data_IF_173809156807
#
_entry.id   IF_173809156807
#
_cell.length_a   1.000
_cell.length_b   1.000
_cell.length_c   1.000
_cell.angle_alpha   90.00
_cell.angle_beta   90.00
_cell.angle_gamma   90.00
#
_symmetry.space_group_name_H-M   'P 1'
#
loop_
_entity.id
_entity.type
_entity.pdbx_description
1 polymer ?
#
# COMPACT_ATOMS: atom_id res chain seq x y z
N UNK A 1 -0.65 25.43 31.92
CA UNK A 1 0.26 24.58 31.09
C UNK A 1 1.24 25.22 30.65
N UNK A 2 2.39 25.59 30.97
CA UNK A 2 4.12 26.09 30.66
C UNK A 2 4.41 25.42 28.88
N UNK A 3 4.75 26.52 28.46
CA UNK A 3 4.90 26.27 26.79
C UNK A 3 6.58 26.32 27.11
N UNK A 4 7.70 25.35 26.59
CA UNK A 4 9.50 25.86 26.74
C UNK A 4 9.38 25.44 25.06
N UNK A 5 10.41 26.45 24.52
CA UNK A 5 11.22 26.59 23.54
C UNK A 5 11.99 25.11 23.80
N UNK A 6 12.74 25.34 21.95
CA UNK A 6 14.25 24.24 21.79
C UNK A 6 15.04 24.17 23.06
N UNK A 7 14.95 25.28 23.70
CA UNK A 7 16.25 24.88 24.61
C UNK A 7 15.82 25.11 26.25
N UNK A 8 14.78 24.58 25.79
CA UNK A 8 13.73 24.36 27.67
C UNK A 8 13.93 25.64 28.32
N UNK A 9 13.67 26.63 27.67
CA UNK A 9 13.61 28.35 27.91
C UNK A 9 11.80 28.34 27.79
N UNK A 10 11.23 28.85 29.16
CA UNK A 10 9.37 29.06 29.17
C UNK A 10 9.49 30.07 28.36
N UNK A 11 8.59 30.21 27.18
CA UNK A 11 8.60 30.44 26.53
C UNK A 11 6.75 31.51 26.05
N UNK A 12 5.37 30.61 26.75
CA UNK A 12 4.53 30.99 26.96
C UNK A 12 3.60 30.29 28.35
N UNK A 13 2.41 30.42 28.27
CA UNK A 13 1.56 29.96 29.10
C UNK A 13 0.11 29.38 28.46
N UNK A 14 0.03 28.25 28.51
CA UNK A 14 -1.73 28.06 27.94
C UNK A 14 -2.55 27.62 29.18
N UNK A 15 -3.73 28.61 29.14
CA UNK A 15 -4.57 28.63 30.58
C UNK A 15 -5.66 27.88 29.35
N UNK A 16 -6.43 26.86 30.75
CA UNK A 16 -7.48 25.80 30.23
C UNK A 16 -8.12 26.09 31.03
N UNK A 17 -10.03 26.51 31.03
CA UNK A 17 -11.40 26.76 31.69
C UNK A 17 -11.54 25.54 32.16
N UNK A 18 -12.60 25.93 32.74
CA UNK A 18 -13.20 24.20 33.39
C UNK A 18 -14.48 24.24 32.43
N UNK A 19 -14.35 24.60 31.29
CA UNK A 19 -15.06 23.74 30.33
C UNK A 19 -14.42 23.17 29.07
N UNK A 20 -12.97 23.95 29.61
CA UNK A 20 -12.01 23.12 28.13
C UNK A 20 -11.84 24.30 27.27
N UNK A 21 -11.96 25.58 27.56
CA UNK A 21 -11.62 26.64 26.54
C UNK A 21 -10.20 26.99 27.26
N UNK A 22 -9.43 27.19 25.90
CA UNK A 22 -8.04 27.15 25.64
C UNK A 22 -7.70 28.76 25.17
N UNK A 23 -6.64 29.21 25.75
CA UNK A 23 -6.06 30.69 26.06
C UNK A 23 -5.06 30.75 26.11
N UNK A 24 -4.22 31.38 25.07
CA UNK A 24 -2.79 31.59 25.24
C UNK A 24 -2.11 33.17 26.00
N UNK A 25 -0.91 32.64 27.06
CA UNK A 25 -0.43 34.20 27.24
C UNK A 25 -0.25 34.95 25.86
N UNK A 26 -0.66 35.99 26.26
CA UNK A 26 -0.50 37.16 25.24
C UNK A 26 1.39 38.07 25.11
N UNK A 27 1.34 37.85 23.92
CA UNK A 27 2.77 38.14 23.14
C UNK A 27 3.73 36.64 23.84
N UNK A 28 3.53 35.70 24.02
CA UNK A 28 4.28 34.79 24.11
C UNK A 28 4.20 33.75 22.34
N UNK A 29 5.72 32.99 22.61
CA UNK A 29 5.51 32.04 21.27
C UNK A 29 4.89 31.08 21.85
N UNK A 30 4.08 30.08 20.49
CA UNK A 30 3.80 28.76 20.63
C UNK A 30 4.30 27.79 19.58
N UNK A 31 4.87 28.74 18.31
CA UNK A 31 5.23 27.79 17.20
C UNK A 31 6.56 27.41 17.91
N UNK A 32 6.73 25.67 17.52
CA UNK A 32 7.94 25.21 18.32
C UNK A 32 7.87 24.62 19.50
N UNK A 33 7.53 25.28 20.61
CA UNK A 33 7.41 25.25 21.52
C UNK A 33 6.18 24.22 22.11
N UNK A 34 6.61 23.54 23.44
CA UNK A 34 6.21 22.08 23.61
C UNK A 34 6.23 22.33 26.04
N UNK A 35 5.42 20.76 25.79
CA UNK A 35 5.35 20.48 27.36
C UNK A 35 5.44 19.53 27.24
N UNK A 36 6.74 18.90 28.50
CA UNK A 36 6.57 17.00 28.07
C UNK A 36 6.40 16.85 29.83
N UNK A 37 5.20 15.41 29.89
CA UNK A 37 4.76 15.08 31.10
C UNK A 37 5.70 13.08 31.11
N UNK A 38 6.12 13.45 32.30
CA UNK A 38 7.07 12.19 32.95
C UNK A 38 8.79 12.71 32.41
N UNK A 39 9.03 11.73 32.25
CA UNK A 39 10.99 11.78 32.50
C UNK A 39 10.78 10.73 30.42
N UNK A 40 12.12 10.55 30.08
CA UNK A 40 12.55 10.12 29.07
C UNK A 40 12.31 8.22 28.91
N UNK A 41 11.39 7.79 28.31
CA UNK A 41 10.73 6.36 28.15
C UNK A 41 11.81 5.89 26.82
N UNK A 42 11.42 4.37 26.59
CA UNK A 42 11.52 3.65 25.41
C UNK A 42 11.06 4.15 23.96
N UNK A 43 9.79 4.70 24.30
CA UNK A 43 8.48 5.24 23.55
C UNK A 43 8.12 6.57 24.28
N UNK A 44 8.63 7.34 22.99
CA UNK A 44 7.85 9.34 23.57
C UNK A 44 6.72 9.70 22.51
N UNK A 45 5.61 9.52 23.23
CA UNK A 45 4.46 9.73 22.44
C UNK A 45 4.62 11.33 22.06
N UNK A 46 4.18 12.12 21.05
CA UNK A 46 4.20 13.11 20.61
C UNK A 46 2.36 13.52 20.27
N UNK A 47 1.83 14.25 20.91
CA UNK A 47 0.16 14.68 20.96
C UNK A 47 -0.12 16.28 21.01
N UNK A 48 -1.54 16.63 20.22
CA UNK A 48 -1.40 18.32 20.21
C UNK A 48 -2.35 18.51 21.41
N UNK A 49 -3.19 18.05 22.28
CA UNK A 49 -3.68 18.15 23.53
C UNK A 49 -3.21 17.79 24.49
N UNK A 50 -2.97 18.67 25.58
CA UNK A 50 -2.66 18.51 27.43
C UNK A 50 -3.70 17.22 27.34
N UNK A 51 -4.83 17.29 27.31
CA UNK A 51 -5.97 16.50 27.94
C UNK A 51 -5.71 15.33 27.59
N UNK A 52 -5.02 15.27 26.62
CA UNK A 52 -5.00 13.72 25.23
C UNK A 52 -3.53 13.59 25.55
N UNK A 53 -2.54 14.63 26.53
CA UNK A 53 -1.83 14.12 26.91
C UNK A 53 -1.63 13.53 27.84
N UNK A 54 -1.99 14.18 28.68
CA UNK A 54 -2.44 13.43 30.59
C UNK A 54 -3.07 11.90 30.33
N UNK A 55 -3.87 11.73 29.42
CA UNK A 55 -4.36 10.77 29.15
C UNK A 55 -3.49 9.58 28.76
N UNK A 56 -2.59 9.64 27.58
CA UNK A 56 -1.99 9.14 26.95
C UNK A 56 -0.65 8.75 28.03
N UNK A 57 -0.24 9.53 28.80
CA UNK A 57 0.81 9.33 30.26
C UNK A 57 0.09 7.91 31.18
N UNK A 58 -1.26 8.13 31.28
CA UNK A 58 -1.77 7.85 32.24
C UNK A 58 -2.11 6.09 31.94
N UNK A 59 -2.10 6.39 30.70
CA UNK A 59 -2.66 4.44 29.89
C UNK A 59 -1.43 3.57 30.04
N UNK A 60 -0.27 4.68 29.46
CA UNK A 60 1.16 4.22 28.74
C UNK A 60 2.19 3.97 30.08
N UNK A 61 2.25 5.20 30.99
CA UNK A 61 3.56 5.42 31.61
C UNK A 61 4.59 5.35 31.13
N UNK A 62 4.54 6.10 29.54
CA UNK A 62 5.53 6.30 28.65
C UNK A 62 5.16 7.96 28.96
N UNK A 63 6.60 8.74 28.11
CA UNK A 63 7.19 10.14 28.67
C UNK A 63 6.09 10.52 27.01
N UNK A 64 5.43 11.97 27.18
CA UNK A 64 4.19 12.20 26.20
C UNK A 64 5.14 14.01 26.15
N UNK A 65 4.72 13.97 24.91
CA UNK A 65 5.28 16.05 24.51
C UNK A 65 3.87 16.62 24.07
N UNK A 66 3.42 17.46 24.55
CA UNK A 66 2.64 18.40 23.92
C UNK A 66 3.01 19.48 23.21
N UNK A 67 2.38 19.08 21.52
CA UNK A 67 2.71 20.04 20.96
C UNK A 67 1.86 21.52 20.52
N UNK A 68 1.05 21.57 21.50
CA UNK A 68 -0.49 22.48 21.63
C UNK A 68 -1.24 22.59 20.37
N UNK A 69 -0.53 22.13 18.92
CA UNK A 69 -1.94 22.58 18.18
C UNK A 69 -1.00 21.06 16.82
N UNK A 70 -2.13 20.79 15.92
CA UNK A 70 -1.63 20.10 14.59
C UNK A 70 -0.42 20.67 14.04
N UNK A 71 -0.61 21.75 13.55
CA UNK A 71 0.48 22.67 12.82
C UNK A 71 1.71 22.73 13.27
N UNK A 72 1.81 22.32 14.61
CA UNK A 72 3.42 21.99 15.65
C UNK A 72 3.73 20.73 15.88
N UNK A 73 2.86 19.78 15.52
CA UNK A 73 3.24 18.43 15.55
C UNK A 73 4.95 17.87 14.47
N UNK A 74 4.61 18.54 13.43
CA UNK A 74 5.94 18.36 12.60
C UNK A 74 6.97 18.98 13.28
N UNK A 75 7.36 19.98 14.02
CA UNK A 75 8.41 20.90 14.30
C UNK A 75 8.72 20.18 15.60
N UNK A 76 7.92 20.04 16.67
CA UNK A 76 8.05 19.35 17.98
C UNK A 76 8.32 17.69 17.69
N UNK A 77 8.23 16.94 17.09
CA UNK A 77 8.55 15.68 16.16
C UNK A 77 9.87 15.69 15.95
N UNK A 78 10.16 16.92 14.72
CA UNK A 78 11.94 16.91 14.10
C UNK A 78 12.68 17.39 15.74
N UNK A 79 12.18 17.74 16.57
CA UNK A 79 12.81 18.46 17.27
C UNK A 79 13.69 17.81 18.26
N UNK A 80 12.82 16.57 18.82
CA UNK A 80 12.51 14.87 19.40
C UNK A 80 13.76 14.38 18.81
N UNK A 81 13.46 14.17 17.73
CA UNK A 81 14.04 13.42 16.64
C UNK A 81 15.77 13.95 16.85
N UNK A 82 15.87 15.13 16.23
CA UNK A 82 17.10 16.12 16.69
C UNK A 82 17.74 15.35 17.91
N UNK A 83 17.12 15.44 18.79
CA UNK A 83 17.38 15.24 20.55
C UNK A 83 17.81 13.88 20.89
N UNK A 84 16.94 13.33 20.67
CA UNK A 84 17.17 12.15 21.13
C UNK A 84 17.55 11.03 20.00
N UNK A 85 17.68 11.37 18.64
CA UNK A 85 18.28 10.74 17.69
C UNK A 85 17.10 9.18 17.31
N UNK A 86 18.10 8.78 16.30
CA UNK A 86 16.82 7.60 14.97
C UNK A 86 16.35 6.44 15.72
N UNK A 87 17.21 6.67 17.24
CA UNK A 87 16.85 4.65 18.03
C UNK A 87 15.54 5.19 18.84
N UNK A 88 15.40 6.15 18.64
CA UNK A 88 14.06 6.88 19.77
C UNK A 88 13.16 6.48 19.00
N UNK A 89 12.05 5.59 19.57
CA UNK A 89 10.97 5.51 19.32
C UNK A 89 10.12 6.66 19.74
N UNK A 90 9.25 7.08 18.54
CA UNK A 90 8.40 8.38 18.44
C UNK A 90 7.06 7.59 17.95
N UNK A 91 6.47 8.17 18.73
CA UNK A 91 4.51 8.16 18.43
C UNK A 91 3.67 9.43 18.21
N UNK A 92 3.45 9.61 17.03
CA UNK A 92 2.59 10.80 16.84
C UNK A 92 1.14 10.85 17.05
N UNK A 93 0.51 10.81 18.31
CA UNK A 93 -1.38 10.68 17.91
C UNK A 93 -1.95 11.48 17.72
N UNK A 94 -2.71 11.12 16.66
CA UNK A 94 -3.12 12.47 15.69
C UNK A 94 -4.32 12.09 16.50
N UNK A 95 -5.68 13.16 16.23
CA UNK A 95 -6.57 13.52 16.28
C UNK A 95 -7.85 13.54 15.05
N UNK A 96 -8.67 12.35 15.56
CA UNK A 96 -9.46 11.73 13.85
C UNK A 96 -10.59 13.08 13.95
N UNK A 97 -9.92 14.22 12.92
CA UNK A 97 -11.27 15.13 13.04
C UNK A 97 -11.72 14.68 11.75
N UNK A 98 -13.03 15.43 11.79
CA UNK A 98 -13.81 15.50 10.53
C UNK A 98 -12.63 15.62 9.27
N UNK A 99 -12.61 16.70 9.54
CA UNK A 99 -11.66 18.20 8.65
C UNK A 99 -10.00 17.32 8.03
N UNK A 100 -9.79 16.37 8.89
CA UNK A 100 -8.31 15.50 8.29
C UNK A 100 -6.95 16.48 8.68
N UNK A 101 -7.32 18.01 9.26
CA UNK A 101 -5.91 18.39 9.78
C UNK A 101 -4.87 18.05 10.58
N UNK A 102 -5.51 17.12 11.89
CA UNK A 102 -5.03 16.32 12.60
C UNK A 102 -4.22 15.10 11.96
N UNK A 103 -4.82 14.42 11.34
CA UNK A 103 -4.15 13.23 10.06
C UNK A 103 -2.87 13.77 9.78
N UNK A 104 -3.60 14.38 8.56
CA UNK A 104 -2.21 15.32 7.55
C UNK A 104 -0.96 15.60 8.55
N UNK A 105 -1.21 16.52 9.14
CA UNK A 105 0.43 16.93 9.84
C UNK A 105 0.61 15.46 10.89
N UNK A 106 0.18 14.96 11.09
CA UNK A 106 0.48 13.61 11.87
C UNK A 106 1.74 13.15 10.59
N UNK A 107 1.16 12.40 9.78
CA UNK A 107 1.60 11.87 8.18
C UNK A 107 2.96 12.67 8.23
N UNK A 108 2.72 14.05 7.86
CA UNK A 108 3.78 15.24 7.99
C UNK A 108 5.12 15.03 8.57
N UNK A 109 4.63 14.43 9.82
CA UNK A 109 5.63 14.61 10.98
C UNK A 109 6.03 13.43 11.17
N UNK A 110 5.64 12.36 10.64
CA UNK A 110 6.01 10.88 10.68
C UNK A 110 6.69 10.29 9.59
N UNK A 111 6.22 10.86 8.41
CA UNK A 111 7.21 11.11 6.96
C UNK A 111 8.48 11.48 7.16
N UNK A 112 8.51 12.51 7.61
CA UNK A 112 9.77 13.38 7.35
C UNK A 112 10.52 13.25 9.12
N UNK A 113 10.52 12.38 10.30
CA UNK A 113 11.03 12.27 11.02
C UNK A 113 11.21 11.19 11.77
N UNK A 114 10.64 10.05 10.69
CA UNK A 114 10.47 8.70 11.24
C UNK A 114 9.83 8.15 12.27
N UNK A 115 8.65 9.02 12.67
CA UNK A 115 8.00 8.42 14.03
C UNK A 115 6.83 7.42 13.29
N UNK A 116 6.29 6.45 13.91
CA UNK A 116 5.05 6.02 13.88
C UNK A 116 3.68 6.91 14.46
N UNK A 117 2.49 6.65 13.78
CA UNK A 117 1.09 7.32 13.96
C UNK A 117 0.25 6.37 14.58
N UNK A 118 -0.18 7.18 16.01
CA UNK A 118 -1.65 6.40 16.44
C UNK A 118 -2.81 7.29 16.16
N UNK A 119 -3.71 6.94 15.89
CA UNK A 119 -4.65 7.40 15.87
C UNK A 119 -6.07 6.58 16.09
N UNK A 120 -7.27 7.22 16.71
CA UNK A 120 -8.49 6.78 17.29
C UNK A 120 -9.25 6.30 15.72
N UNK A 121 -9.60 4.87 16.16
CA UNK A 121 -10.31 4.34 14.54
C UNK A 121 -11.64 5.65 14.64
N UNK A 122 -12.49 5.75 15.49
CA UNK A 122 -13.74 6.75 15.93
C UNK A 122 -12.95 8.19 15.62
N UNK A 123 -14.08 9.50 15.39
CA UNK A 123 -14.09 10.56 15.36
C UNK A 123 -13.90 10.95 16.54
N UNK A 124 -13.14 11.78 16.89
CA UNK A 124 -12.57 12.89 18.44
C UNK A 124 -10.84 12.60 18.74
N UNK A 125 -10.23 12.63 19.77
CA UNK A 125 -9.21 12.62 20.19
C UNK A 125 -9.02 11.50 20.95
N UNK A 126 -7.31 10.98 21.37
CA UNK A 126 -7.29 9.83 22.29
C UNK A 126 -7.94 10.09 23.98
N UNK A 127 -8.13 10.95 24.07
CA UNK A 127 -8.94 11.27 25.51
C UNK A 127 -10.36 10.85 25.40
N UNK A 128 -11.12 11.32 23.94
CA UNK A 128 -12.16 11.15 24.28
C UNK A 128 -12.86 9.90 23.82
N UNK A 129 -12.12 8.86 23.07
CA UNK A 129 -12.16 7.38 22.59
C UNK A 129 -11.38 6.89 23.99
N UNK A 130 -11.00 7.24 24.79
CA UNK A 130 -10.69 6.43 26.44
C UNK A 130 -11.59 6.75 27.28
N UNK A 131 -12.49 8.01 27.12
CA UNK A 131 -13.57 8.46 28.02
C UNK A 131 -14.79 7.51 27.82
N UNK A 132 -14.76 7.15 26.46
CA UNK A 132 -15.85 6.27 25.94
C UNK A 132 -15.75 4.98 26.23
N UNK A 133 -15.03 4.19 26.98
CA UNK A 133 -14.87 3.24 27.38
C UNK A 133 -13.87 2.03 26.84
N UNK A 134 -13.43 2.85 25.03
CA UNK A 134 -12.48 1.99 24.56
C UNK A 134 -10.98 1.72 24.66
N UNK A 135 -10.51 0.39 24.26
CA UNK A 135 -8.83 0.23 24.80
C UNK A 135 -8.11 0.92 24.27
N UNK A 136 -8.02 2.70 24.56
CA UNK A 136 -7.02 3.03 24.15
C UNK A 136 -5.18 2.70 23.86
N UNK A 137 -4.86 1.19 24.83
CA UNK A 137 -3.71 0.66 24.68
C UNK A 137 -3.06 0.48 23.44
N UNK A 138 -4.40 -0.69 22.74
CA UNK A 138 -4.48 -0.91 21.25
C UNK A 138 -4.06 -0.18 20.39
N UNK A 139 -4.63 0.88 20.52
CA UNK A 139 -4.42 1.80 19.75
C UNK A 139 -3.08 2.79 19.16
N UNK A 140 -2.34 2.61 21.00
CA UNK A 140 -1.45 3.76 20.96
C UNK A 140 0.13 2.87 21.18
N UNK A 141 -0.16 1.37 20.77
CA UNK A 141 1.16 0.36 20.78
C UNK A 141 1.01 0.29 19.04
N UNK A 142 0.93 0.77 18.13
CA UNK A 142 1.20 0.51 16.54
C UNK A 142 1.89 -1.00 16.71
N UNK A 143 0.91 -1.73 16.30
CA UNK A 143 1.63 -2.57 15.94
C UNK A 143 2.80 -2.88 15.53
N UNK A 144 4.05 -3.69 15.88
CA UNK A 144 5.31 -4.13 15.32
C UNK A 144 4.80 -3.87 13.74
N UNK A 145 5.87 -2.71 12.98
CA UNK A 145 5.34 -3.27 11.42
C UNK A 145 5.74 -5.03 11.41
N UNK A 146 5.12 -5.19 10.57
CA UNK A 146 4.87 -7.00 10.24
C UNK A 146 6.15 -6.70 8.99
N UNK A 147 6.37 -6.09 8.99
CA UNK A 147 7.31 -6.00 7.64
C UNK A 147 8.56 -6.71 7.24
N UNK A 148 9.17 -7.24 8.61
CA UNK A 148 10.41 -7.92 8.99
C UNK A 148 9.87 -8.89 9.67
N UNK A 149 9.97 -10.10 9.62
CA UNK A 149 9.77 -11.73 10.49
C UNK A 149 11.38 -11.81 10.14
N UNK A 150 11.75 -12.24 11.95
CA UNK A 150 13.21 -13.29 11.81
C UNK A 150 12.89 -14.45 10.97
N UNK A 151 14.06 -14.92 10.31
CA UNK A 151 14.66 -15.47 9.54
C UNK A 151 14.10 -17.13 9.93
N UNK A 152 13.97 -17.30 10.97
CA UNK A 152 14.24 -18.69 11.37
C UNK A 152 12.19 -19.12 11.39
N UNK A 153 12.03 -18.24 11.96
CA UNK A 153 10.28 -17.57 11.80
C UNK A 153 9.66 -17.95 10.46
N UNK A 154 9.96 -17.22 10.03
CA UNK A 154 9.68 -17.17 8.08
C UNK A 154 9.81 -18.71 7.36
N UNK A 155 10.96 -19.46 7.89
CA UNK A 155 10.99 -20.68 7.21
C UNK A 155 10.89 -21.59 8.21
N UNK A 156 9.81 -21.50 9.33
CA UNK A 156 9.16 -22.31 10.05
C UNK A 156 8.25 -23.66 9.82
N UNK A 157 7.39 -23.55 8.47
CA UNK A 157 6.75 -23.92 7.78
C UNK A 157 6.26 -23.35 6.58
N UNK A 158 7.48 -24.23 5.93
CA UNK A 158 7.46 -23.96 4.29
C UNK A 158 6.33 -24.15 3.76
N UNK A 159 5.48 -23.11 2.97
CA UNK A 159 4.90 -23.53 2.22
C UNK A 159 5.02 -24.03 0.72
N UNK A 160 4.38 -25.26 0.15
CA UNK A 160 4.90 -25.98 -1.13
C UNK A 160 4.84 -24.58 -1.92
N UNK A 161 5.33 -24.23 -3.07
CA UNK A 161 4.99 -23.64 -4.67
C UNK A 161 3.47 -23.97 -5.46
N UNK A 162 2.69 -23.49 -5.15
CA UNK A 162 1.19 -23.25 -5.71
C UNK A 162 1.31 -22.96 -7.67
N UNK A 163 0.44 -23.48 -8.04
CA UNK A 163 1.24 -23.19 -9.68
C UNK A 163 -0.41 -23.44 -10.39
N UNK A 164 -0.65 -22.43 -11.32
CA UNK A 164 -2.00 -22.30 -12.35
C UNK A 164 -1.68 -23.31 -13.37
N UNK A 165 -0.11 -23.57 -13.64
CA UNK A 165 0.31 -24.06 -14.44
C UNK A 165 1.51 -24.96 -13.90
N UNK A 166 1.63 -26.42 -13.39
CA UNK A 166 2.70 -26.42 -13.12
C UNK A 166 4.00 -26.65 -13.26
N UNK A 167 5.12 -26.16 -12.89
CA UNK A 167 6.72 -25.10 -13.48
C UNK A 167 6.26 -24.36 -14.54
N UNK A 168 5.31 -23.63 -14.78
CA UNK A 168 5.17 -22.64 -15.96
C UNK A 168 4.69 -21.64 -15.10
N UNK A 169 3.42 -21.82 -14.66
CA UNK A 169 2.42 -20.15 -14.18
C UNK A 169 2.54 -20.15 -12.75
N UNK A 170 3.09 -20.07 -11.94
CA UNK A 170 2.96 -20.02 -10.84
C UNK A 170 1.61 -18.97 -9.90
N UNK A 171 1.29 -19.32 -8.97
CA UNK A 171 -0.25 -18.68 -8.37
C UNK A 171 0.97 -17.81 -7.47
N UNK A 172 0.54 -16.32 -7.09
CA UNK A 172 0.96 -15.22 -6.11
C UNK A 172 2.04 -15.12 -6.89
N UNK A 173 2.39 -14.53 -8.35
CA UNK A 173 3.88 -14.13 -8.93
C UNK A 173 3.52 -13.62 -10.28
N UNK A 174 4.07 -12.37 -9.87
CA UNK A 174 4.44 -11.43 -11.59
C UNK A 174 5.48 -12.21 -12.02
N UNK A 175 4.98 -12.69 -13.59
CA UNK A 175 5.52 -13.50 -14.27
C UNK A 175 5.74 -12.46 -16.02
N UNK A 176 7.16 -12.94 -16.61
CA UNK A 176 6.86 -12.06 -17.83
C UNK A 176 7.13 -13.12 -18.87
N UNK A 177 6.90 -13.12 -20.02
CA UNK A 177 7.31 -13.80 -21.43
C UNK A 177 7.82 -12.88 -21.98
N UNK A 178 8.83 -12.62 -23.06
CA UNK A 178 9.89 -11.75 -23.15
C UNK A 178 10.09 -12.65 -24.60
N UNK A 179 10.50 -11.74 -25.92
CA UNK A 179 10.99 -12.40 -26.77
C UNK A 179 11.30 -11.38 -28.35
N UNK A 180 11.78 -11.75 -29.30
CA UNK A 180 11.25 -10.73 -30.88
C UNK A 180 9.86 -10.98 -31.30
N UNK A 181 9.42 -9.75 -31.52
CA UNK A 181 8.27 -9.59 -32.33
C UNK A 181 7.86 -10.61 -33.69
N UNK A 182 6.76 -11.56 -33.45
CA UNK A 182 6.41 -12.54 -34.43
C UNK A 182 6.88 -14.21 -33.71
N UNK A 183 7.57 -14.15 -32.61
CA UNK A 183 7.87 -15.21 -32.07
C UNK A 183 7.35 -16.33 -31.23
N UNK A 184 5.55 -15.72 -31.43
CA UNK A 184 4.58 -16.61 -30.98
C UNK A 184 4.23 -16.65 -29.10
N UNK A 185 4.41 -15.50 -29.29
CA UNK A 185 4.41 -15.39 -27.45
C UNK A 185 2.88 -14.85 -27.06
N UNK A 186 2.21 -14.16 -27.89
CA UNK A 186 0.54 -14.20 -27.80
C UNK A 186 -0.07 -15.59 -27.83
N UNK A 187 0.88 -16.39 -28.64
CA UNK A 187 -0.32 -18.10 -28.83
C UNK A 187 -0.16 -18.67 -27.95
N UNK A 188 1.31 -18.96 -27.30
CA UNK A 188 1.55 -19.38 -26.06
C UNK A 188 0.76 -18.93 -24.71
N UNK A 189 0.78 -17.70 -24.52
CA UNK A 189 -0.02 -17.20 -23.43
C UNK A 189 -1.28 -17.20 -23.71
N UNK A 190 -2.21 -17.04 -24.50
CA UNK A 190 -3.43 -17.45 -24.97
C UNK A 190 -3.69 -18.77 -24.69
N UNK A 191 -2.64 -20.03 -25.54
CA UNK A 191 -2.78 -21.14 -24.93
C UNK A 191 -3.13 -21.72 -23.39
N UNK A 192 -2.16 -20.76 -22.73
CA UNK A 192 -2.32 -20.88 -21.06
C UNK A 192 -3.40 -20.49 -20.21
N UNK A 193 -3.42 -19.08 -20.80
CA UNK A 193 -4.67 -18.21 -20.52
C UNK A 193 -6.41 -19.23 -20.85
N UNK A 194 -6.41 -19.88 -22.00
CA UNK A 194 -7.43 -20.66 -22.38
C UNK A 194 -7.66 -22.11 -21.49
N UNK A 195 -6.50 -22.65 -21.33
CA UNK A 195 -6.49 -23.65 -20.28
C UNK A 195 -6.95 -23.82 -18.71
N UNK A 196 -6.48 -22.51 -18.45
CA UNK A 196 -7.13 -22.23 -17.03
C UNK A 196 -8.25 -22.08 -17.01
N UNK A 197 -8.80 -21.18 -17.79
CA UNK A 197 -10.04 -20.65 -18.08
C UNK A 197 -11.15 -21.25 -18.40
N UNK A 198 -10.74 -22.01 -19.53
CA UNK A 198 -11.59 -23.62 -19.67
C UNK A 198 -11.75 -24.90 -19.53
N UNK A 199 -10.92 -24.62 -18.00
CA UNK A 199 -11.19 -26.13 -17.16
C UNK A 199 -10.20 -26.82 -17.46
N UNK A 200 -9.16 -26.85 -18.29
CA UNK A 200 -8.64 -28.50 -18.62
C UNK A 200 -7.27 -28.72 -17.69
N UNK A 201 -7.39 -29.68 -17.44
CA UNK A 201 -6.70 -30.06 -16.48
C UNK A 201 -5.20 -30.11 -16.74
N UNK A 202 -4.94 -30.44 -17.97
CA UNK A 202 -3.35 -31.11 -18.27
C UNK A 202 -2.98 -29.61 -19.90
N UNK A 203 -1.76 -29.13 -19.52
CA UNK A 203 -1.06 -28.46 -20.65
C UNK A 203 0.50 -29.49 -20.98
N UNK A 204 0.70 -30.42 -21.82
CA UNK A 204 1.47 -31.02 -22.72
C UNK A 204 2.28 -31.75 -21.27
N UNK A 205 1.13 -32.39 -20.76
CA UNK A 205 1.70 -33.36 -19.38
C UNK A 205 2.25 -32.77 -18.12
N UNK A 206 1.59 -31.13 -17.73
CA UNK A 206 1.87 -30.41 -16.85
C UNK A 206 0.32 -30.07 -16.19
N UNK A 207 -0.03 -30.45 -14.86
CA UNK A 207 -1.15 -29.93 -14.58
C UNK A 207 -1.47 -28.72 -14.50
N UNK A 208 -3.20 -28.58 -14.75
CA UNK A 208 -3.64 -26.89 -14.84
C UNK A 208 -4.83 -27.18 -13.87
N UNK A 209 -4.41 -26.22 -12.98
CA UNK A 209 -5.54 -25.79 -11.95
C UNK A 209 -6.59 -24.83 -12.61
N UNK A 210 -7.89 -24.70 -12.99
CA UNK A 210 -8.77 -23.93 -13.52
C UNK A 210 -8.79 -22.69 -12.53
N UNK A 211 -9.10 -21.60 -13.44
CA UNK A 211 -9.91 -20.61 -12.89
C UNK A 211 -10.56 -19.30 -13.96
N UNK A 212 -10.64 -18.31 -13.40
CA UNK A 212 -11.01 -17.13 -13.64
C UNK A 212 -9.69 -16.32 -14.34
N UNK A 213 -9.41 -16.01 -15.76
CA UNK A 213 -8.24 -15.10 -16.31
C UNK A 213 -9.25 -14.35 -17.19
N UNK A 214 -8.26 -13.04 -16.57
CA UNK A 214 -8.56 -11.58 -17.39
C UNK A 214 -7.07 -11.38 -18.17
N UNK A 215 -7.77 -11.11 -19.43
CA UNK A 215 -6.94 -10.92 -20.71
C UNK A 215 -6.65 -9.49 -21.65
N UNK A 216 -6.19 -8.81 -21.16
CA UNK A 216 -5.78 -6.93 -21.47
C UNK A 216 -5.14 -6.99 -22.06
N UNK A 217 -5.78 -7.11 -23.33
CA UNK A 217 -5.26 -7.24 -25.39
C UNK A 217 -5.66 -5.87 -25.30
N UNK A 218 -3.82 -5.14 -25.58
CA UNK A 218 -3.94 -3.91 -26.24
C UNK A 218 -3.60 -3.68 -27.71
N UNK A 219 -3.62 -4.68 -28.57
CA UNK A 219 -4.06 -4.50 -29.75
C UNK A 219 -4.39 -6.08 -30.61
N UNK A 220 -4.69 -6.16 -31.80
CA UNK A 220 -5.26 -7.54 -32.48
C UNK A 220 -6.15 -8.27 -32.16
N UNK A 221 -7.85 -7.37 -31.66
CA UNK A 221 -8.92 -8.28 -31.01
C UNK A 221 -9.65 -8.87 -32.19
N UNK A 222 -9.71 -8.68 -33.33
CA UNK A 222 -10.07 -9.30 -34.40
C UNK A 222 -9.24 -10.95 -34.84
N UNK A 223 -8.13 -10.60 -35.11
CA UNK A 223 -7.20 -12.04 -34.80
C UNK A 223 -7.65 -12.54 -33.55
N UNK A 224 -7.69 -12.32 -32.50
CA UNK A 224 -7.63 -12.35 -30.98
C UNK A 224 -8.71 -13.52 -30.84
N UNK A 225 -10.65 -12.82 -31.64
CA UNK A 225 -11.30 -13.42 -31.64
C UNK A 225 -11.04 -14.84 -32.42
N UNK A 226 -10.76 -14.50 -33.34
CA UNK A 226 -10.85 -16.22 -34.16
C UNK A 226 -9.68 -17.13 -33.93
N UNK A 227 -8.59 -16.69 -33.05
CA UNK A 227 -7.99 -17.58 -32.17
C UNK A 227 -8.18 -18.22 -30.99
N UNK A 228 -9.12 -17.47 -30.23
CA UNK A 228 -10.03 -17.97 -29.05
C UNK A 228 -10.98 -19.07 -29.91
N UNK A 229 -12.12 -18.85 -30.60
CA UNK A 229 -12.75 -19.58 -31.20
C UNK A 229 -12.01 -21.09 -31.89
N UNK A 230 -11.31 -20.41 -32.64
CA UNK A 230 -10.17 -21.74 -33.13
C UNK A 230 -10.32 -23.10 -32.31
N UNK A 231 -9.22 -22.30 -30.73
CA UNK A 231 -8.54 -23.04 -29.77
C UNK A 231 -10.10 -23.59 -29.31
N UNK A 232 -11.24 -22.71 -29.15
CA UNK A 232 -12.01 -23.46 -28.53
C UNK A 232 -12.81 -24.94 -29.04
N UNK A 233 -12.96 -24.53 -30.41
CA UNK A 233 -13.21 -25.88 -31.32
C UNK A 233 -12.32 -26.92 -31.38
N UNK A 234 -10.85 -26.39 -31.53
CA UNK A 234 -9.78 -27.71 -31.43
C UNK A 234 -10.05 -28.27 -29.79
N UNK A 235 -10.38 -27.91 -28.94
CA UNK A 235 -9.87 -28.55 -27.10
C UNK A 235 -12.02 -28.95 -27.22
N UNK A 236 -12.64 -28.18 -28.13
CA UNK A 236 -13.93 -28.67 -27.83
C UNK A 236 -14.58 -28.33 -26.36
N UNK A 237 -14.17 -27.01 -26.24
CA UNK A 237 -14.57 -26.20 -25.25
C UNK A 237 -15.61 -25.62 -25.47
N UNK A 238 -16.86 -25.54 -24.61
CA UNK A 238 -18.31 -24.71 -24.97
C UNK A 238 -17.93 -23.61 -24.26
N UNK A 239 -17.00 -23.20 -23.27
CA UNK A 239 -17.55 -22.00 -22.35
C UNK A 239 -16.03 -22.04 -21.18
N UNK A 240 -15.50 -20.68 -21.28
CA UNK A 240 -14.88 -20.17 -20.76
C UNK A 240 -14.63 -19.27 -19.72
N UNK A 241 -13.99 -19.20 -18.49
CA UNK A 241 -13.74 -18.43 -17.83
C UNK A 241 -13.29 -17.00 -17.65
N UNK A 242 -12.71 -16.78 -19.34
CA UNK A 242 -11.99 -15.91 -19.85
C UNK A 242 -12.70 -14.50 -20.19
N UNK A 243 -12.14 -13.22 -19.79
CA UNK A 243 -12.35 -12.29 -19.93
C UNK A 243 -11.37 -11.37 -20.46
N UNK A 244 -11.53 -10.58 -21.85
CA UNK A 244 -10.86 -9.89 -22.47
C UNK A 244 -11.58 -8.80 -22.97
N UNK A 245 -10.07 -7.28 -22.23
CA UNK A 245 -10.80 -5.97 -22.56
C UNK A 245 -11.14 -5.61 -23.59
N UNK A 246 -11.93 -4.52 -24.01
CA UNK A 246 -12.38 -3.98 -24.98
C UNK A 246 -11.15 -2.86 -25.67
N UNK A 247 -10.39 -2.40 -25.32
CA UNK A 247 -8.99 -1.65 -25.58
C UNK A 247 -8.13 -1.94 -24.03
N UNK A 248 -6.71 -1.04 -25.00
CA UNK A 248 -5.85 -1.13 -23.97
C UNK A 248 -5.97 0.30 -23.24
N UNK A 249 -5.42 0.35 -21.94
CA UNK A 249 -5.11 1.41 -21.47
C UNK A 249 -4.17 1.98 -20.49
N UNK A 250 -3.82 3.28 -19.87
CA UNK A 250 -2.10 3.17 -19.70
C UNK A 250 -2.34 2.87 -18.10
N UNK A 251 -1.96 1.57 -17.93
CA UNK A 251 -1.88 1.26 -16.78
C UNK A 251 -1.60 1.06 -15.29
N UNK A 252 -0.10 2.00 -15.45
CA UNK A 252 0.91 2.78 -14.85
C UNK A 252 -0.10 3.91 -14.46
N UNK A 253 -0.98 5.10 -14.83
CA UNK A 253 -1.34 5.91 -14.54
C UNK A 253 -2.88 5.41 -13.54
N UNK A 254 -3.29 6.24 -12.35
CA UNK A 254 -4.09 6.33 -12.11
C UNK A 254 -5.66 5.90 -12.07
N UNK A 255 -6.01 6.33 -13.33
CA UNK A 255 -7.00 6.35 -14.10
C UNK A 255 -7.41 5.03 -14.76
N UNK A 256 -5.74 4.93 -15.50
CA UNK A 256 -5.88 3.31 -16.36
C UNK A 256 -5.85 2.17 -15.11
N UNK A 257 -5.20 2.29 -13.89
CA UNK A 257 -5.15 1.65 -12.39
C UNK A 257 -6.71 1.58 -11.88
N UNK A 258 -7.52 2.47 -12.28
CA UNK A 258 -8.57 2.57 -11.40
C UNK A 258 -9.92 1.76 -12.20
N UNK A 259 -9.84 2.00 -13.94
CA UNK A 259 -10.40 1.54 -14.71
C UNK A 259 -10.34 0.24 -14.67
N UNK A 260 -9.45 -0.67 -14.69
CA UNK A 260 -8.70 -1.99 -14.14
C UNK A 260 -9.29 -2.58 -13.35
N UNK A 261 -9.40 -2.17 -12.05
CA UNK A 261 -9.84 -2.41 -10.80
C UNK A 261 -11.09 -2.53 -10.69
N UNK A 262 -11.95 -1.43 -11.23
CA UNK A 262 -13.36 -1.61 -11.33
C UNK A 262 -13.89 -2.67 -12.19
N UNK A 263 -13.38 -2.69 -13.26
CA UNK A 263 -13.63 -4.01 -14.23
C UNK A 263 -13.28 -5.39 -13.42
N UNK A 264 -12.71 -5.39 -13.09
CA UNK A 264 -12.08 -7.03 -12.11
C UNK A 264 -13.07 -7.04 -11.19
N UNK A 265 -13.58 -5.72 -9.88
CA UNK A 265 -14.77 -5.76 -8.76
C UNK A 265 -15.90 -6.15 -9.26
N UNK A 266 -16.22 -6.01 -10.69
CA UNK A 266 -16.94 -6.27 -11.36
C UNK A 266 -17.64 -7.77 -11.90
N UNK A 267 -16.43 -8.64 -11.72
CA UNK A 267 -16.42 -10.18 -12.23
C UNK A 267 -17.39 -10.87 -11.30
N UNK A 268 -17.76 -12.26 -11.62
CA UNK A 268 -18.73 -12.93 -10.21
C UNK A 268 -17.73 -13.64 -9.82
N UNK A 269 -16.40 -13.91 -10.62
CA UNK A 269 -15.44 -14.69 -9.53
C UNK A 269 -13.95 -13.90 -9.80
N UNK A 270 -13.46 -13.87 -8.65
CA UNK A 270 -12.22 -13.21 -8.78
C UNK A 270 -10.86 -13.78 -10.11
N UNK A 271 -10.11 -13.22 -10.39
CA UNK A 271 -9.36 -13.86 -11.20
C UNK A 271 -8.26 -14.52 -10.52
N UNK A 272 -7.68 -15.52 -11.20
CA UNK A 272 -6.59 -16.23 -11.05
C UNK A 272 -4.98 -15.88 -11.55
N UNK A 273 -5.41 -15.06 -12.87
CA UNK A 273 -4.41 -14.55 -13.58
C UNK A 273 -4.61 -13.67 -14.45
N UNK A 274 -4.03 -12.71 -14.24
CA UNK A 274 -4.23 -11.31 -15.33
C UNK A 274 -2.92 -11.12 -16.41
N UNK A 275 -3.05 -11.60 -17.82
CA UNK A 275 -2.40 -11.26 -18.71
C UNK A 275 -2.28 -10.14 -18.91
N UNK A 276 -0.95 -9.22 -19.41
CA UNK A 276 -1.08 -8.13 -19.95
C UNK A 276 -0.44 -8.47 -21.53
N UNK A 277 -1.24 -7.96 -22.76
CA UNK A 277 -0.84 -8.26 -23.89
C UNK A 277 -1.00 -7.10 -24.58
N UNK A 278 0.34 -6.36 -25.12
CA UNK A 278 1.49 -6.48 -24.67
C UNK A 278 1.87 -5.21 -23.34
N UNK A 279 3.18 -5.08 -22.61
CA UNK A 279 3.42 -4.20 -21.64
C UNK A 279 3.36 -2.94 -22.55
N UNK A 280 4.01 -2.56 -23.63
CA UNK A 280 4.15 -1.60 -24.17
C UNK A 280 2.81 -0.88 -24.66
N UNK A 281 1.79 -1.71 -25.06
CA UNK A 281 0.32 -0.73 -24.62
C UNK A 281 -0.91 -0.72 -23.90
N UNK A 282 -0.05 -0.91 -22.69
CA UNK A 282 -0.88 -0.88 -21.43
C UNK A 282 0.68 0.12 -19.98
N UNK A 283 1.47 0.78 -20.74
CA UNK A 283 2.54 1.65 -20.56
C UNK A 283 2.32 2.95 -20.90
N UNK A 284 2.11 3.83 -19.95
CA UNK A 284 2.05 5.31 -20.52
C UNK A 284 3.70 5.92 -20.26
N UNK A 285 4.57 6.40 -21.36
CA UNK A 285 6.12 6.15 -21.26
C UNK A 285 7.18 5.55 -22.36
N UNK A 286 8.20 4.98 -21.54
CA UNK A 286 9.63 5.03 -22.25
C UNK A 286 9.46 3.33 -21.40
N UNK A 287 9.13 2.10 -22.15
CA UNK A 287 9.68 1.23 -21.67
C UNK A 287 11.15 0.55 -20.87
N UNK A 288 12.01 1.87 -21.89
CA UNK A 288 13.05 1.36 -20.87
C UNK A 288 13.69 2.80 -20.20
N UNK A 289 12.65 3.40 -19.81
CA UNK A 289 13.22 4.35 -18.65
C UNK A 289 12.92 3.25 -17.17
N UNK A 290 13.37 3.16 -16.41
CA UNK A 290 13.89 2.56 -15.12
C UNK A 290 12.43 3.45 -14.03
N UNK A 291 11.95 4.62 -14.28
CA UNK A 291 11.08 4.78 -13.44
C UNK A 291 9.97 4.72 -14.54
N UNK A 292 9.23 4.60 -15.90
CA UNK A 292 8.23 4.03 -16.35
C UNK A 292 7.96 2.80 -15.70
N UNK A 293 8.12 1.67 -16.40
CA UNK A 293 9.22 0.33 -15.47
C UNK A 293 8.39 0.29 -14.38
N UNK A 294 9.21 0.88 -13.32
CA UNK A 294 8.76 0.60 -11.86
C UNK A 294 7.29 1.18 -11.68
N UNK A 295 6.44 2.36 -12.27
CA UNK A 295 5.42 2.33 -11.85
C UNK A 295 4.40 1.27 -12.68
N UNK A 296 4.46 0.47 -13.50
CA UNK A 296 4.24 -0.31 -14.34
C UNK A 296 4.29 -1.78 -13.31
N UNK A 297 5.28 -2.08 -12.31
CA UNK A 297 5.52 -3.13 -11.30
C UNK A 297 4.63 -2.95 -10.53
N UNK A 298 4.74 -1.79 -9.99
CA UNK A 298 3.88 -0.88 -8.91
C UNK A 298 2.25 -1.35 -9.11
N UNK A 299 2.30 -1.05 -10.84
CA UNK A 299 0.43 -0.91 -10.45
C UNK A 299 0.33 -3.24 -10.44
N UNK A 300 0.71 -3.88 -10.79
CA UNK A 300 0.66 -4.95 -11.35
C UNK A 300 0.69 -5.34 -9.97
N UNK A 301 1.85 -5.31 -9.12
CA UNK A 301 1.88 -5.27 -7.47
C UNK A 301 0.12 -5.39 -7.14
N UNK A 302 0.40 -3.81 -7.31
CA UNK A 302 -1.14 -3.65 -6.20
C UNK A 302 -2.48 -4.74 -7.25
N UNK A 303 -2.32 -4.59 -8.04
CA UNK A 303 -3.25 -5.69 -8.61
C UNK A 303 -3.03 -7.20 -7.77
N UNK A 304 -2.17 -7.47 -8.19
CA UNK A 304 -1.92 -9.39 -7.34
C UNK A 304 -2.43 -8.97 -5.52
N UNK A 305 -1.78 -8.11 -5.34
CA UNK A 305 -2.00 -7.90 -3.84
C UNK A 305 -3.86 -7.96 -3.71
N UNK A 306 -4.28 -6.61 -4.55
CA UNK A 306 -6.33 -6.54 -4.55
C UNK A 306 -6.77 -7.45 -4.43
N UNK A 307 -6.49 -8.20 -5.69
CA UNK A 307 -7.22 -9.33 -6.60
C UNK A 307 -6.57 -10.88 -5.65
N UNK A 308 -5.82 -11.30 -4.94
CA UNK A 308 -5.18 -12.36 -4.78
C UNK A 308 -5.11 -13.34 -5.72
N UNK A 309 -3.87 -12.68 -7.01
CA UNK A 309 -3.93 -12.90 -8.17
C UNK A 309 -2.69 -12.83 -8.71
N UNK A 310 -2.35 -13.97 -10.01
CA UNK A 310 -0.81 -13.58 -10.72
C UNK A 310 -1.21 -12.90 -11.51
N UNK A 311 0.06 -12.15 -12.25
CA UNK A 311 0.38 -10.83 -13.62
C UNK A 311 1.32 -11.53 -14.15
N UNK A 312 1.07 -11.89 -16.07
CA UNK A 312 1.77 -12.06 -16.95
C UNK A 312 2.02 -11.09 -17.84
N UNK A 313 3.33 -10.69 -17.73
CA UNK A 313 3.60 -9.43 -18.94
C UNK A 313 4.47 -10.30 -20.20
N UNK A 314 3.49 -9.44 -21.43
CA UNK A 314 3.92 -9.92 -22.70
C UNK A 314 4.75 -8.68 -22.92
N UNK A 315 6.00 -8.72 -23.19
CA UNK A 315 6.81 -7.95 -23.56
C UNK A 315 7.79 -8.30 -25.38
N UNK A 316 7.69 -7.24 -25.68
CA UNK A 316 8.54 -7.42 -27.05
C UNK A 316 9.88 -6.90 -27.07
N UNK A 317 11.34 -7.83 -27.01
CA UNK A 317 12.35 -7.36 -27.09
C UNK A 317 13.02 -6.62 -28.05
N UNK A 318 13.03 -5.25 -28.51
CA UNK A 318 13.72 -4.41 -29.70
C UNK A 318 15.06 -5.72 -30.31
N UNK A 319 14.86 -5.38 -31.80
CA UNK A 319 15.73 -5.94 -32.09
C UNK A 319 17.28 -5.09 -32.09
N UNK A 320 17.82 -5.87 -31.11
CA UNK A 320 19.34 -5.66 -31.58
C UNK A 320 19.87 -5.57 -33.42
N UNK A 321 20.43 -4.37 -33.40
CA UNK A 321 20.94 -4.74 -34.67
C UNK A 321 22.38 -5.37 -34.53
N UNK A 322 22.74 -6.12 -33.85
CA UNK A 322 23.65 -6.59 -33.66
C UNK A 322 24.04 -8.73 -34.07
N UNK A 323 23.48 -8.67 -35.14
CA UNK A 323 23.67 -9.47 -35.65
C UNK A 323 23.75 -10.08 -37.24
N UNK A 324 24.71 -9.14 -37.24
CA UNK A 324 25.65 -9.02 -38.83
C UNK A 324 26.93 -9.98 -38.56
#
# INVERSE_FOLDING_TARGET
>A
VPLYDENYKLSSLQYIDENGGKLYHHGGRVSGCYFTIGMPTDTIYVVEGFATGATVREVTDQMVVVAFSASNLPSVTGHLREFYGQAQRLVVVADNDVNGIGRAKADQAAQKHGAHIAMPPEPGDANDYHNAGHDLMAVLTPEQSDWLVPGDEFCSQPAPISWLIKRWIQEDALMMVHGPSGGGKTFIVLDWALRIAGGLSDWRGHRVKPGTVVYLAGEGHHGLRGRVAAWKHHHRVKSTSLWISKSGCDLNTDIGYQRVSEALRGLPEQPKLIVVDTLHRFLLGDENSAQDAKTMLDACANLMESFDCSVLLVHHTGVSDDAQ
#
